data_IF_525207366247
#
_entry.id   IF_525207366247
#
_cell.length_a   1.000
_cell.length_b   1.000
_cell.length_c   1.000
_cell.angle_alpha   90.00
_cell.angle_beta   90.00
_cell.angle_gamma   90.00
#
_symmetry.space_group_name_H-M   'P 1'
#
loop_
_entity.id
_entity.type
_entity.pdbx_description
1 polymer ?
#
# COMPACT_ATOMS: atom_id res chain seq x y z
N UNK A 1 14.33 -41.65 16.29
CA UNK A 1 15.28 -40.70 16.14
C UNK A 1 15.28 -41.16 14.64
N UNK A 2 14.79 -39.59 13.61
CA UNK A 2 15.26 -39.37 12.28
C UNK A 2 15.00 -38.33 12.03
N UNK A 3 16.08 -37.14 12.58
CA UNK A 3 16.02 -35.82 12.22
C UNK A 3 16.10 -35.03 11.00
N UNK A 4 15.41 -35.22 9.84
CA UNK A 4 16.14 -34.53 9.03
C UNK A 4 15.60 -32.87 8.86
N UNK A 5 15.93 -32.64 9.66
CA UNK A 5 16.22 -30.91 9.17
C UNK A 5 15.90 -30.58 7.70
N UNK A 6 14.49 -30.19 7.19
CA UNK A 6 13.74 -29.29 6.41
C UNK A 6 14.30 -27.90 6.40
N UNK A 7 15.79 -27.62 5.86
CA UNK A 7 16.12 -26.30 5.45
C UNK A 7 16.88 -26.07 4.09
N UNK A 8 15.95 -25.29 3.60
CA UNK A 8 16.38 -24.59 2.64
C UNK A 8 14.64 -23.37 2.41
N UNK A 9 14.61 -22.64 3.27
CA UNK A 9 13.83 -21.06 3.00
C UNK A 9 14.60 -20.72 2.09
N UNK A 10 14.08 -20.51 0.49
CA UNK A 10 14.74 -19.58 -0.01
C UNK A 10 15.08 -17.84 0.65
N UNK A 11 15.80 -17.50 1.94
CA UNK A 11 15.96 -16.40 2.31
C UNK A 11 16.77 -15.75 1.31
N UNK A 12 16.36 -14.86 0.78
CA UNK A 12 16.59 -13.72 0.10
C UNK A 12 17.23 -12.33 1.30
N UNK A 13 17.92 -12.40 1.54
CA UNK A 13 18.40 -11.76 2.89
C UNK A 13 19.60 -11.12 1.63
N UNK A 14 18.97 -9.43 1.54
CA UNK A 14 20.07 -8.74 0.77
C UNK A 14 21.17 -8.87 0.88
N UNK A 15 21.97 -9.75 0.30
CA UNK A 15 23.54 -9.35 0.07
C UNK A 15 24.18 -8.43 -0.61
N UNK A 16 24.89 -7.61 0.09
CA UNK A 16 25.03 -5.86 -0.36
C UNK A 16 26.13 -6.95 -1.38
N UNK A 17 26.12 -6.23 -2.47
CA UNK A 17 27.14 -6.70 -3.45
C UNK A 17 28.19 -6.46 -3.32
N UNK A 18 29.20 -7.07 -3.09
CA UNK A 18 30.28 -6.97 -3.18
C UNK A 18 30.91 -6.69 -4.68
N UNK A 19 30.64 -6.07 -5.29
CA UNK A 19 31.69 -5.73 -6.95
C UNK A 19 32.54 -5.51 -6.56
N UNK A 20 33.62 -7.14 -6.90
CA UNK A 20 34.75 -6.96 -7.34
C UNK A 20 34.81 -7.16 -8.91
N UNK A 21 35.97 -5.93 -8.89
CA UNK A 21 36.38 -5.56 -10.55
C UNK A 21 36.48 -4.55 -11.14
N UNK A 22 37.36 -3.70 -10.71
CA UNK A 22 38.07 -2.27 -11.04
C UNK A 22 37.52 -1.73 -12.35
N UNK A 23 36.98 -0.48 -12.20
CA UNK A 23 37.57 0.20 -12.98
C UNK A 23 37.89 2.13 -12.26
N UNK A 24 38.64 2.52 -11.48
CA UNK A 24 38.73 3.48 -11.04
C UNK A 24 38.83 4.39 -11.64
N UNK A 25 37.77 5.27 -12.15
CA UNK A 25 37.63 6.40 -12.40
C UNK A 25 37.25 7.56 -10.51
N UNK A 26 38.70 7.99 -10.79
CA UNK A 26 38.77 8.69 -9.31
C UNK A 26 38.03 10.06 -10.02
N UNK A 27 36.48 10.06 -9.67
CA UNK A 27 36.22 11.61 -9.42
C UNK A 27 35.43 11.30 -8.09
N UNK A 28 36.09 12.86 -7.14
CA UNK A 28 35.28 12.73 -6.21
C UNK A 28 34.32 13.42 -6.48
N UNK A 29 33.30 13.38 -5.77
CA UNK A 29 32.00 14.14 -5.45
C UNK A 29 30.33 13.26 -6.13
N UNK A 30 30.69 12.29 -7.12
CA UNK A 30 29.43 11.47 -7.89
C UNK A 30 29.97 9.78 -7.18
N UNK A 31 29.25 9.38 -6.26
CA UNK A 31 29.06 8.46 -6.13
C UNK A 31 27.70 8.26 -6.87
N UNK A 32 27.42 6.66 -7.37
CA UNK A 32 26.16 6.62 -8.22
C UNK A 32 25.32 6.34 -7.44
N UNK A 33 24.26 7.37 -7.09
CA UNK A 33 22.89 7.18 -6.48
C UNK A 33 22.73 5.70 -7.23
N UNK A 34 22.44 4.58 -6.36
CA UNK A 34 22.35 3.40 -6.92
C UNK A 34 20.50 3.28 -6.83
N UNK A 35 20.11 4.06 -8.33
CA UNK A 35 18.89 3.96 -8.61
C UNK A 35 18.14 2.17 -9.14
N UNK A 36 18.27 1.80 -7.87
CA UNK A 36 17.08 0.69 -8.08
C UNK A 36 15.82 0.77 -8.31
N UNK A 37 15.74 1.57 -10.02
CA UNK A 37 14.34 1.39 -10.33
C UNK A 37 14.11 0.55 -11.35
N UNK A 38 13.06 -0.66 -10.48
CA UNK A 38 12.70 -1.77 -11.11
C UNK A 38 11.55 -1.20 -12.23
N UNK A 39 11.71 -1.41 -13.55
CA UNK A 39 11.49 -1.29 -14.69
C UNK A 39 9.62 -1.46 -14.71
N UNK A 40 9.24 -2.39 -14.01
CA UNK A 40 8.01 -2.71 -13.27
C UNK A 40 7.25 -2.22 -12.29
N UNK A 41 7.68 -1.06 -12.14
CA UNK A 41 7.42 -1.04 -10.73
C UNK A 41 7.86 0.61 -10.30
N UNK A 42 6.08 1.59 -10.40
CA UNK A 42 6.00 2.40 -10.64
C UNK A 42 5.25 2.62 -9.17
N UNK A 43 6.10 4.30 -8.68
CA UNK A 43 5.36 4.83 -7.21
C UNK A 43 5.37 6.45 -7.61
N UNK A 44 4.05 6.52 -7.19
CA UNK A 44 3.49 8.22 -7.87
C UNK A 44 4.30 9.14 -6.79
N UNK A 45 5.26 8.88 -5.65
CA UNK A 45 6.30 9.69 -5.07
C UNK A 45 7.24 9.45 -5.39
N UNK A 46 7.77 8.59 -6.27
CA UNK A 46 9.46 8.40 -6.61
C UNK A 46 10.24 9.98 -6.95
N UNK A 47 10.70 10.50 -5.95
CA UNK A 47 11.43 11.78 -6.16
C UNK A 47 13.18 11.69 -5.47
N UNK A 48 14.20 11.50 -5.75
CA UNK A 48 15.13 11.47 -5.60
C UNK A 48 15.73 12.05 -5.05
N UNK A 49 15.19 13.37 -5.61
CA UNK A 49 15.68 14.43 -5.23
C UNK A 49 15.55 15.09 -3.94
N UNK A 50 14.48 14.42 -3.29
CA UNK A 50 14.37 14.50 -1.94
C UNK A 50 14.20 13.05 -0.46
N UNK A 51 14.96 11.90 -1.37
CA UNK A 51 15.19 11.36 -0.70
C UNK A 51 14.34 10.28 -0.35
N UNK A 52 13.07 10.56 -1.27
CA UNK A 52 11.21 9.65 -1.22
C UNK A 52 10.99 10.42 -0.17
N UNK A 53 11.34 11.58 0.35
CA UNK A 53 10.51 12.12 1.26
C UNK A 53 9.15 12.37 1.11
N UNK A 54 8.00 11.17 2.36
CA UNK A 54 6.84 12.09 1.74
C UNK A 54 6.61 12.98 3.18
N UNK A 55 5.49 14.14 2.59
CA UNK A 55 5.10 14.95 3.73
C UNK A 55 3.68 15.22 3.44
N UNK A 56 3.13 15.49 4.70
CA UNK A 56 1.49 15.74 4.93
C UNK A 56 0.68 14.42 4.50
N UNK A 57 -0.50 14.63 4.47
CA UNK A 57 -1.46 13.47 3.89
C UNK A 57 -1.97 13.10 2.50
N UNK A 58 -0.92 12.43 1.98
CA UNK A 58 -0.45 11.93 0.88
C UNK A 58 -1.07 10.77 1.04
N UNK A 59 -1.83 10.29 -0.56
CA UNK A 59 -1.63 8.83 -0.91
C UNK A 59 -0.76 8.28 -1.78
N UNK A 60 -0.17 7.50 -1.57
CA UNK A 60 0.66 6.96 -2.56
C UNK A 60 0.31 6.05 -3.08
N UNK A 61 0.14 6.06 -4.59
CA UNK A 61 -0.09 4.47 -5.67
C UNK A 61 1.13 3.37 -5.84
N UNK A 62 1.26 2.73 -5.80
CA UNK A 62 2.00 1.80 -6.35
C UNK A 62 1.24 1.10 -7.01
N UNK A 63 1.83 1.10 -8.62
CA UNK A 63 1.27 0.56 -9.57
C UNK A 63 2.92 -0.70 -10.20
N UNK A 64 2.26 -1.97 -10.54
CA UNK A 64 3.23 -3.37 -10.98
C UNK A 64 2.75 -3.30 -12.30
N UNK A 65 3.40 -2.78 -13.45
CA UNK A 65 3.36 -3.33 -14.57
C UNK A 65 4.18 -3.96 -15.48
N UNK A 66 3.67 -5.63 -15.33
CA UNK A 66 4.34 -6.42 -15.42
C UNK A 66 3.57 -7.58 -16.04
N UNK A 67 4.10 -7.57 -17.63
CA UNK A 67 3.83 -8.77 -18.85
C UNK A 67 3.73 -10.30 -18.33
N UNK A 68 4.66 -10.49 -17.47
CA UNK A 68 4.37 -12.31 -16.74
C UNK A 68 3.21 -11.91 -15.89
N UNK A 69 2.40 -11.12 -15.65
CA UNK A 69 1.51 -11.48 -14.30
C UNK A 69 0.08 -10.72 -15.10
N UNK A 70 0.34 -10.17 -16.00
CA UNK A 70 -0.96 -9.55 -16.23
C UNK A 70 -1.99 -9.62 -16.86
N UNK A 71 -2.02 -11.44 -17.45
CA UNK A 71 -3.76 -11.73 -18.08
C UNK A 71 -4.46 -11.44 -17.01
N UNK A 72 -5.85 -11.27 -17.34
CA UNK A 72 -6.63 -10.99 -16.61
C UNK A 72 -7.89 -12.10 -16.45
N UNK A 73 -7.23 -13.75 -16.91
CA UNK A 73 -8.58 -14.34 -17.31
C UNK A 73 -7.71 -15.59 -16.81
N UNK A 74 -6.41 -15.86 -15.75
CA UNK A 74 -5.82 -16.63 -15.47
C UNK A 74 -5.88 -16.06 -14.01
N UNK A 75 -5.90 -17.16 -12.93
CA UNK A 75 -5.34 -16.53 -11.57
C UNK A 75 -4.04 -16.53 -11.61
N UNK A 76 -3.56 -14.92 -11.17
CA UNK A 76 -2.29 -14.84 -10.76
C UNK A 76 -2.05 -14.50 -9.39
N UNK A 77 -1.08 -14.97 -8.94
CA UNK A 77 -0.37 -14.37 -7.35
C UNK A 77 0.05 -12.87 -7.33
N UNK A 78 -0.74 -12.41 -6.28
CA UNK A 78 -0.17 -10.80 -6.08
C UNK A 78 1.06 -10.49 -5.94
N UNK A 79 1.46 -9.75 -6.47
CA UNK A 79 3.35 -9.21 -6.55
C UNK A 79 3.78 -9.16 -5.23
N UNK A 80 4.65 -9.12 -4.65
CA UNK A 80 5.72 -9.26 -3.17
C UNK A 80 5.81 -7.63 -3.38
N UNK A 81 5.44 -7.10 -2.72
CA UNK A 81 5.41 -5.16 -2.25
C UNK A 81 5.93 -4.98 -0.98
N UNK A 82 6.70 -4.62 -0.78
CA UNK A 82 6.90 -4.02 0.62
C UNK A 82 7.44 -2.63 0.27
N UNK A 83 7.09 -2.06 1.72
CA UNK A 83 7.10 -0.22 2.33
C UNK A 83 7.82 -0.52 3.52
N UNK A 84 8.77 -0.10 3.91
CA UNK A 84 9.83 -0.41 5.56
C UNK A 84 9.85 -1.93 5.50
N UNK A 85 9.87 -3.05 4.79
CA UNK A 85 9.35 -4.74 5.55
C UNK A 85 8.14 -4.71 5.67
N UNK A 86 7.22 -4.14 5.22
CA UNK A 86 6.07 -4.65 5.69
C UNK A 86 5.19 -4.59 4.21
N UNK A 87 4.47 -5.78 3.96
CA UNK A 87 3.43 -6.05 2.88
C UNK A 87 2.61 -5.04 2.72
N UNK A 88 2.44 -4.32 1.73
CA UNK A 88 1.81 -3.73 0.37
C UNK A 88 0.72 -4.59 0.53
N UNK A 89 -0.69 -4.71 0.07
CA UNK A 89 -1.76 -5.67 -0.32
C UNK A 89 -1.46 -5.04 -1.80
N UNK A 90 -1.98 -5.65 -2.72
CA UNK A 90 -1.73 -4.91 -3.83
C UNK A 90 -3.14 -5.61 -4.76
N UNK A 91 -4.02 -5.34 -5.27
CA UNK A 91 -4.94 -5.75 -6.63
C UNK A 91 -4.57 -5.66 -8.09
N UNK A 92 -5.08 -7.06 -8.90
CA UNK A 92 -4.88 -6.85 -10.08
C UNK A 92 -6.38 -6.57 -10.51
N UNK A 93 -6.14 -4.63 -11.38
CA UNK A 93 -7.46 -4.25 -12.18
C UNK A 93 -7.80 -4.89 -13.49
N UNK A 94 -8.45 -4.17 -13.86
CA UNK A 94 -8.94 -4.69 -16.05
C UNK A 94 -8.44 -4.81 -16.77
N UNK A 95 -7.04 -3.65 -16.28
CA UNK A 95 -6.30 -3.15 -17.34
C UNK A 95 -5.06 -4.50 -17.16
N UNK A 96 -5.07 -5.15 -16.44
CA UNK A 96 -4.03 -6.19 -15.95
C UNK A 96 -3.06 -5.87 -15.08
N UNK A 97 -2.60 -4.60 -14.88
CA UNK A 97 -2.06 -3.98 -13.67
C UNK A 97 -2.50 -4.26 -12.46
N UNK A 98 -1.42 -4.44 -11.24
CA UNK A 98 -1.66 -4.39 -9.80
C UNK A 98 -1.35 -2.62 -9.44
N UNK A 99 -2.14 -2.70 -8.41
CA UNK A 99 -2.23 -1.43 -7.68
C UNK A 99 -2.42 -1.37 -6.25
N UNK A 100 -1.38 -0.97 -5.33
CA UNK A 100 -1.84 -0.93 -4.07
C UNK A 100 -1.15 0.90 -3.79
N UNK A 101 -2.49 1.00 -2.23
CA UNK A 101 -2.36 2.00 -1.89
C UNK A 101 -1.67 2.41 -0.49
N UNK A 102 -1.07 3.33 0.03
CA UNK A 102 -1.04 3.42 1.02
C UNK A 102 -0.89 5.03 2.14
N UNK A 103 -0.67 5.23 3.09
CA UNK A 103 -0.91 6.80 3.38
C UNK A 103 -0.41 7.00 5.01
N UNK A 104 0.48 8.29 5.34
CA UNK A 104 0.70 8.04 6.61
C UNK A 104 -0.51 7.85 7.59
N UNK A 105 -0.93 6.78 8.98
CA UNK A 105 -1.69 6.72 9.49
C UNK A 105 -2.41 8.58 10.16
N UNK A 106 -1.44 8.72 10.89
CA UNK A 106 -1.53 10.05 11.75
C UNK A 106 -1.73 11.19 11.25
N UNK A 107 -1.10 11.18 9.50
CA UNK A 107 -1.42 12.44 8.86
C UNK A 107 -2.64 12.44 8.36
N UNK A 108 -3.03 11.25 7.69
CA UNK A 108 -4.58 10.69 7.54
C UNK A 108 -5.57 11.18 8.13
N UNK A 109 -5.89 11.03 9.47
CA UNK A 109 -6.71 11.03 10.42
C UNK A 109 -6.90 12.49 10.71
N UNK A 110 -5.89 13.37 10.30
CA UNK A 110 -5.52 14.34 10.70
C UNK A 110 -6.33 14.94 9.86
N UNK A 111 -6.23 15.36 8.72
CA UNK A 111 -6.64 15.66 7.85
C UNK A 111 -7.77 15.60 7.54
N UNK A 112 -8.33 14.11 7.48
CA UNK A 112 -9.52 13.91 7.66
C UNK A 112 -11.02 14.84 8.73
N UNK A 113 -9.95 14.31 9.81
CA UNK A 113 -10.71 15.20 11.50
C UNK A 113 -11.30 17.22 10.71
N UNK A 114 -10.74 17.83 9.79
CA UNK A 114 -11.14 18.79 9.42
C UNK A 114 -11.94 18.78 7.67
N UNK A 115 -12.70 17.71 7.08
CA UNK A 115 -13.66 17.80 6.67
C UNK A 115 -15.38 17.16 7.60
N UNK A 116 -15.66 18.12 7.47
CA UNK A 116 -17.01 18.50 8.32
C UNK A 116 -18.15 16.91 7.86
N UNK A 117 -18.61 16.22 8.71
CA UNK A 117 -19.75 15.01 8.25
C UNK A 117 -20.82 15.96 6.87
N UNK A 118 -20.82 17.21 6.85
CA UNK A 118 -21.89 17.49 5.88
C UNK A 118 -20.96 17.84 4.30
N UNK A 119 -19.85 17.69 4.13
CA UNK A 119 -18.85 17.50 3.29
C UNK A 119 -18.11 16.59 3.23
N UNK A 120 -18.92 15.48 3.96
CA UNK A 120 -18.17 13.49 3.40
C UNK A 120 -18.48 13.72 2.16
N UNK A 121 -16.90 13.26 1.20
CA UNK A 121 -16.59 12.91 -0.34
C UNK A 121 -16.02 14.13 -0.33
N UNK A 122 -15.61 15.17 0.33
CA UNK A 122 -15.25 16.58 -0.66
C UNK A 122 -13.84 16.38 0.17
N UNK A 123 -12.80 17.69 -0.03
CA UNK A 123 -11.64 17.89 0.65
C UNK A 123 -10.72 16.70 0.66
N UNK A 124 -10.12 17.02 1.52
CA UNK A 124 -9.23 15.95 1.90
C UNK A 124 -9.80 14.71 3.07
N UNK A 125 -10.87 14.46 2.01
CA UNK A 125 -11.48 12.80 3.00
C UNK A 125 -10.94 11.31 2.81
N UNK A 126 -10.57 10.92 3.61
CA UNK A 126 -9.85 9.47 3.16
C UNK A 126 -11.16 8.61 3.47
N UNK A 127 -12.45 8.70 3.95
CA UNK A 127 -13.13 7.96 4.09
C UNK A 127 -13.19 7.70 5.88
N UNK A 128 -13.99 6.52 6.08
CA UNK A 128 -14.24 5.89 7.63
C UNK A 128 -12.88 4.61 7.72
N UNK A 129 -12.01 5.30 8.56
CA UNK A 129 -10.84 4.55 9.39
C UNK A 129 -11.53 3.02 10.27
N UNK A 130 -11.07 1.94 10.25
CA UNK A 130 -11.08 0.58 10.91
C UNK A 130 -9.62 -0.03 10.86
N UNK A 131 -10.24 -1.01 12.08
CA UNK A 131 -8.78 -1.73 12.64
C UNK A 131 -8.21 -2.38 11.34
N UNK A 132 -7.18 -3.11 11.37
CA UNK A 132 -6.39 -4.21 9.97
C UNK A 132 -7.60 -5.17 9.83
N UNK A 133 -7.29 -5.61 11.29
CA UNK A 133 -7.88 -7.29 11.67
C UNK A 133 -9.50 -7.36 11.33
N UNK A 134 -10.10 -6.49 11.37
CA UNK A 134 -11.65 -6.38 11.01
C UNK A 134 -11.72 -5.92 9.30
N UNK A 135 -10.61 -4.89 8.91
CA UNK A 135 -10.98 -4.36 6.86
C UNK A 135 -10.55 -5.89 6.30
N UNK A 136 -9.60 -6.33 7.02
CA UNK A 136 -8.98 -7.64 6.71
C UNK A 136 -10.05 -8.90 6.34
N UNK A 137 -11.01 -8.99 7.79
CA UNK A 137 -12.01 -10.16 7.61
C UNK A 137 -12.96 -9.92 6.50
N UNK A 138 -13.46 -8.06 6.25
CA UNK A 138 -14.82 -7.77 5.48
C UNK A 138 -14.20 -7.87 4.07
N UNK A 139 -13.04 -7.42 3.92
CA UNK A 139 -12.84 -7.09 2.50
C UNK A 139 -11.87 -8.25 2.08
N UNK A 140 -11.31 -9.27 2.73
CA UNK A 140 -10.44 -10.50 2.07
C UNK A 140 -11.08 -11.71 2.74
N UNK A 141 -11.80 -12.04 3.84
CA UNK A 141 -12.30 -13.13 4.63
C UNK A 141 -11.17 -13.60 5.38
N UNK A 142 -10.00 -12.71 5.59
CA UNK A 142 -8.99 -12.92 6.51
C UNK A 142 -8.92 -12.25 7.70
N UNK A 143 -8.35 -12.09 8.90
CA UNK A 143 -7.97 -11.60 9.68
C UNK A 143 -6.71 -10.93 9.35
N UNK A 144 -5.54 -11.46 8.94
CA UNK A 144 -4.23 -11.29 9.14
C UNK A 144 -4.09 -10.93 7.67
N UNK A 145 -5.14 -10.76 6.71
CA UNK A 145 -4.64 -10.08 5.34
C UNK A 145 -4.14 -8.67 5.30
N UNK A 146 -4.43 -8.22 6.44
CA UNK A 146 -3.63 -6.63 6.36
C UNK A 146 -3.24 -6.50 7.84
N UNK A 147 -1.86 -7.58 8.32
CA UNK A 147 -1.94 -7.37 9.15
C UNK A 147 -0.38 -6.59 9.45
N UNK A 148 0.31 -5.87 8.36
CA UNK A 148 0.84 -4.99 8.41
C UNK A 148 0.64 -3.91 7.93
N UNK A 149 -0.50 -3.40 8.05
CA UNK A 149 -0.81 -2.35 8.04
C UNK A 149 -1.17 -1.57 9.38
N UNK A 150 -1.30 -0.04 9.90
CA UNK A 150 -1.95 -0.03 10.90
C UNK A 150 -3.48 0.33 10.95
N UNK A 151 -4.04 -0.12 9.77
CA UNK A 151 -5.57 0.58 10.01
C UNK A 151 -5.51 0.39 8.11
N UNK A 152 -7.34 0.71 7.75
CA UNK A 152 -7.65 0.66 6.85
C UNK A 152 -8.37 2.21 6.71
N UNK A 153 -8.53 2.43 5.61
CA UNK A 153 -9.64 4.22 5.41
C UNK A 153 -10.44 3.26 4.38
N UNK A 154 -11.97 3.59 4.61
CA UNK A 154 -12.76 2.66 3.53
C UNK A 154 -13.90 3.50 3.36
N UNK A 155 -14.03 3.98 1.66
CA UNK A 155 -14.47 4.91 1.01
C UNK A 155 -16.16 4.87 1.24
N UNK A 156 -16.69 4.56 2.39
CA UNK A 156 -17.97 4.22 2.45
C UNK A 156 -17.91 4.88 4.30
N UNK A 157 -19.35 5.52 4.06
CA UNK A 157 -19.65 6.29 5.93
C UNK A 157 -20.16 5.13 6.43
N UNK A 158 -19.90 4.92 7.86
CA UNK A 158 -20.70 4.71 8.57
C UNK A 158 -19.82 3.06 8.73
N UNK A 159 -18.93 2.99 8.30
CA UNK A 159 -18.26 1.49 8.28
C UNK A 159 -17.05 1.58 9.38
N UNK A 160 -16.66 2.57 10.02
CA UNK A 160 -15.61 2.51 10.91
C UNK A 160 -15.93 4.17 11.42
N UNK A 161 -14.50 4.77 12.17
CA UNK A 161 -14.82 6.27 12.46
C UNK A 161 -14.25 7.14 11.57
N UNK A 162 -14.33 8.57 11.56
CA UNK A 162 -13.78 9.50 11.06
C UNK A 162 -12.30 9.55 11.99
N UNK A 163 -11.60 10.47 10.86
CA UNK A 163 -10.41 10.71 11.18
C UNK A 163 -9.81 11.35 12.48
N UNK A 164 -9.41 11.57 13.41
CA UNK A 164 -8.74 11.80 14.48
C UNK A 164 -7.79 13.13 14.51
N UNK A 165 -8.11 14.23 15.02
CA UNK A 165 -7.25 15.80 14.84
C UNK A 165 -6.00 15.45 15.68
N UNK A 166 -5.70 14.61 16.23
CA UNK A 166 -4.71 14.00 16.75
C UNK A 166 -3.82 12.81 16.37
N UNK A 167 -4.35 12.19 15.06
CA UNK A 167 -4.10 11.41 14.74
C UNK A 167 -4.22 9.67 16.01
N UNK A 168 -3.28 8.76 15.82
CA UNK A 168 -3.53 7.85 16.50
C UNK A 168 -3.79 6.68 16.15
N UNK A 169 -3.46 5.28 17.16
CA UNK A 169 -3.95 4.00 16.55
C UNK A 169 -5.02 3.95 16.20
N UNK A 170 -5.35 2.96 14.84
CA UNK A 170 -6.78 2.96 14.76
C UNK A 170 -7.48 1.34 15.20
N UNK A 171 -8.13 1.62 16.28
CA UNK A 171 -8.69 0.43 16.96
C UNK A 171 -10.39 0.36 16.66
N UNK A 172 -11.05 0.57 16.22
CA UNK A 172 -12.28 0.68 15.78
C UNK A 172 -12.37 -0.60 14.57
N UNK A 173 -13.55 -1.08 15.04
CA UNK A 173 -13.81 -2.25 14.11
C UNK A 173 -14.39 -1.91 12.66
N UNK A 174 -14.63 -2.62 11.70
CA UNK A 174 -15.40 -2.03 10.60
C UNK A 174 -16.41 -2.53 11.02
N UNK A 175 -17.50 -1.53 10.83
CA UNK A 175 -19.10 -1.98 10.46
C UNK A 175 -19.30 -3.05 9.25
N UNK A 176 -19.36 -4.80 9.97
CA UNK A 176 -19.59 -5.92 8.73
C UNK A 176 -21.64 -5.48 8.34
N UNK A 177 -22.61 -4.83 9.16
CA UNK A 177 -23.89 -4.95 8.97
C UNK A 177 -24.09 -4.14 7.84
N UNK A 178 -23.08 -3.01 7.03
CA UNK A 178 -23.59 -2.51 5.72
C UNK A 178 -22.84 -3.01 4.71
N UNK A 179 -24.09 -3.22 3.57
CA UNK A 179 -23.16 -3.42 2.80
C UNK A 179 -22.31 -2.72 1.74
N UNK A 180 -21.42 -2.44 1.56
CA UNK A 180 -20.96 -1.13 0.29
C UNK A 180 -21.72 -0.70 0.01
N UNK A 181 -22.51 0.01 0.21
CA UNK A 181 -23.54 0.86 -1.06
C UNK A 181 -22.72 1.98 -1.46
N UNK A 182 -22.15 1.66 -2.23
CA UNK A 182 -21.10 2.47 -3.05
C UNK A 182 -20.00 3.80 -2.39
N UNK A 183 -18.66 3.56 -3.50
CA UNK A 183 -17.73 4.76 -2.73
C UNK A 183 -18.14 6.18 -2.84
N UNK A 184 -18.18 6.79 -1.76
CA UNK A 184 -19.05 8.19 -1.87
C UNK A 184 -18.50 9.38 -0.74
N UNK A 185 -17.43 8.94 -0.17
CA UNK A 185 -16.29 9.11 1.05
C UNK A 185 -15.40 9.36 0.76
N UNK A 186 -14.61 8.88 -0.21
CA UNK A 186 -13.36 9.25 -0.05
C UNK A 186 -13.27 10.25 -1.99
N UNK A 187 -12.06 11.25 -0.86
CA UNK A 187 -12.02 12.43 -1.87
C UNK A 187 -10.55 12.46 -2.59
N UNK A 188 -10.10 11.63 -1.58
CA UNK A 188 -8.45 11.49 -2.10
C UNK A 188 -7.67 10.58 -3.04
N UNK A 189 -8.41 9.53 -3.20
CA UNK A 189 -8.10 8.52 -4.38
C UNK A 189 -9.60 8.62 -5.72
N UNK A 190 -8.93 9.66 -6.50
CA UNK A 190 -10.41 9.86 -7.71
C UNK A 190 -9.73 9.42 -8.74
N UNK A 191 -8.55 8.68 -9.44
CA UNK A 191 -9.13 7.87 -10.39
C UNK A 191 -8.79 5.97 -10.57
N UNK A 192 -9.22 5.68 -8.79
CA UNK A 192 -9.10 4.43 -8.37
C UNK A 192 -9.63 3.43 -9.85
N UNK A 193 -9.02 2.21 -10.16
CA UNK A 193 -9.10 0.96 -11.35
C UNK A 193 -10.39 0.15 -10.80
N UNK A 194 -11.35 0.07 -12.02
CA UNK A 194 -11.85 -1.20 -11.66
C UNK A 194 -10.84 -2.94 -11.29
N UNK A 195 -11.60 -3.15 -10.47
CA UNK A 195 -10.92 -4.53 -10.02
C UNK A 195 -10.90 -5.82 -10.89
N UNK A 196 -10.25 -6.45 -11.15
CA UNK A 196 -10.68 -8.31 -12.18
C UNK A 196 -11.39 -8.46 -11.23
N UNK A 197 -12.48 -9.19 -11.21
CA UNK A 197 -13.35 -9.93 -10.69
C UNK A 197 -13.48 -11.78 -11.11
N UNK A 198 -12.79 -12.15 -12.33
CA UNK A 198 -12.52 -13.11 -13.02
C UNK A 198 -12.27 -14.27 -12.41
#
# INVERSE_FOLDING_TARGET
MNNEIGRKITSLTLMTIMVAGGLTFAIPGVMPEAMAANANLFVSAENSQFDNYMSGPQVIEVVIIDSDINDTDEAKGEPDVTINGKILRMVQAVDGNWYGYFADRDQAQIADSVVSVAGNGTGIDFGNFCSATTAGQLILGNTQALSDTEGVAIPASGFGTIGSSSGGAITTDCNSEQNFLANGTNNVVREYKAINTS
#
